data_IF_467864979588
#
_entry.id   IF_467864979588
#
_cell.length_a   1.000
_cell.length_b   1.000
_cell.length_c   1.000
_cell.angle_alpha   90.00
_cell.angle_beta   90.00
_cell.angle_gamma   90.00
#
_symmetry.space_group_name_H-M   'P 1'
#
loop_
_entity.id
_entity.type
_entity.pdbx_description
1 polymer ?
#
# COMPACT_ATOMS: atom_id res chain seq x y z
N UNK A 1 6.88 -13.37 12.66
CA UNK A 1 6.39 -14.59 11.80
C UNK A 1 5.04 -13.60 11.14
N UNK A 2 4.75 -14.43 9.61
CA UNK A 2 3.31 -14.10 8.99
C UNK A 2 2.35 -14.08 9.98
N UNK A 3 1.71 -13.44 10.16
CA UNK A 3 0.19 -13.44 11.13
C UNK A 3 -1.00 -12.85 10.29
N UNK A 4 -2.22 -13.34 10.51
CA UNK A 4 -3.51 -12.41 9.92
C UNK A 4 -3.73 -11.32 10.67
N UNK A 5 -3.78 -10.20 9.93
CA UNK A 5 -4.39 -8.90 10.53
C UNK A 5 -5.98 -8.37 10.91
N UNK A 6 -6.08 -7.79 12.13
CA UNK A 6 -7.23 -7.51 12.03
C UNK A 6 -7.78 -7.13 11.31
N UNK A 7 -9.68 -5.97 11.03
CA UNK A 7 -9.68 -5.53 10.20
C UNK A 7 -10.24 -4.45 11.05
N UNK A 8 -9.93 -3.23 9.76
CA UNK A 8 -9.50 -1.73 10.22
C UNK A 8 -11.11 -1.37 10.42
N UNK A 9 -11.67 -0.73 11.33
CA UNK A 9 -12.52 -0.10 11.56
C UNK A 9 -12.88 1.15 11.80
N UNK A 10 -13.05 2.48 10.77
CA UNK A 10 -12.40 3.74 11.05
C UNK A 10 -13.52 3.87 12.53
N UNK A 11 -12.81 5.07 12.96
CA UNK A 11 -13.19 5.90 14.71
C UNK A 11 -13.26 7.33 14.56
N UNK A 12 -13.77 8.19 14.94
CA UNK A 12 -13.69 9.46 15.20
C UNK A 12 -12.35 9.80 15.71
N UNK A 13 -11.57 10.61 14.82
CA UNK A 13 -10.15 11.71 14.94
C UNK A 13 -10.75 12.57 14.54
N UNK A 14 -9.95 13.32 15.69
CA UNK A 14 -8.90 14.75 15.50
C UNK A 14 -8.11 15.27 14.13
N UNK A 15 -7.95 14.38 13.74
CA UNK A 15 -6.76 14.26 12.80
C UNK A 15 -6.79 15.57 11.66
N UNK A 16 -6.39 16.45 10.98
CA UNK A 16 -6.86 17.62 10.56
C UNK A 16 -5.72 17.74 9.04
N UNK A 17 -6.42 18.10 8.15
CA UNK A 17 -5.65 17.98 6.59
C UNK A 17 -4.55 18.74 7.04
N UNK A 18 -2.83 19.48 6.46
CA UNK A 18 -2.38 20.04 7.05
C UNK A 18 -1.94 20.82 5.47
N UNK A 19 -1.68 21.90 5.18
CA UNK A 19 -1.64 22.91 4.27
C UNK A 19 -0.03 23.56 4.27
N UNK A 20 0.90 22.84 4.22
CA UNK A 20 2.12 23.47 3.83
C UNK A 20 2.39 24.18 2.46
N UNK A 21 3.03 24.68 1.96
CA UNK A 21 3.21 25.62 1.08
C UNK A 21 3.90 24.27 -0.12
N UNK A 22 2.96 24.25 -1.16
CA UNK A 22 2.11 24.79 -2.01
C UNK A 22 0.66 24.54 -1.73
N UNK A 23 0.36 23.45 -1.16
CA UNK A 23 -1.33 23.03 -0.80
C UNK A 23 -1.94 23.93 0.02
N UNK A 24 -1.47 24.98 0.68
CA UNK A 24 -2.06 26.43 0.99
C UNK A 24 -2.78 26.84 -0.22
N UNK A 25 -2.63 26.90 -1.41
CA UNK A 25 -2.71 27.45 -2.27
C UNK A 25 -4.07 27.24 -2.96
N UNK A 26 -4.38 25.44 -2.46
CA UNK A 26 -5.37 24.08 -3.25
C UNK A 26 -6.13 24.01 -2.01
N UNK A 27 -6.20 24.51 -1.22
CA UNK A 27 -7.20 24.40 -0.29
C UNK A 27 -8.67 24.43 -0.34
N UNK A 28 -9.02 25.18 -1.04
CA UNK A 28 -10.22 25.48 -1.79
C UNK A 28 -10.79 24.24 -2.81
N UNK A 29 -10.06 23.43 -3.58
CA UNK A 29 -10.21 22.46 -3.76
C UNK A 29 -10.19 21.02 -3.30
N UNK A 30 -10.30 21.04 -1.89
CA UNK A 30 -10.03 20.03 -0.72
C UNK A 30 -11.90 20.18 -0.62
N UNK A 31 -12.45 18.52 -0.62
CA UNK A 31 -13.71 18.24 -0.46
C UNK A 31 -13.69 17.59 1.09
N UNK A 32 -14.78 17.94 1.83
CA UNK A 32 -15.11 16.74 2.74
C UNK A 32 -14.83 15.29 2.43
N UNK A 33 -14.93 14.55 1.53
CA UNK A 33 -14.64 13.29 0.76
C UNK A 33 -13.34 13.15 1.01
N UNK A 34 -12.29 14.36 0.88
CA UNK A 34 -10.80 14.22 0.70
C UNK A 34 -10.40 13.96 2.13
N UNK A 35 -11.16 14.92 2.90
CA UNK A 35 -10.48 14.61 4.24
C UNK A 35 -11.17 13.45 5.42
N UNK A 36 -12.34 12.85 5.52
CA UNK A 36 -12.59 11.97 5.23
C UNK A 36 -11.54 10.59 5.03
N UNK A 37 -11.51 11.01 3.68
CA UNK A 37 -10.41 9.26 3.09
C UNK A 37 -9.17 9.67 3.70
N UNK A 38 -8.52 10.67 3.73
CA UNK A 38 -7.39 10.56 4.53
C UNK A 38 -6.90 10.21 5.81
N UNK A 39 -7.65 10.81 6.71
CA UNK A 39 -8.46 10.26 8.22
C UNK A 39 -8.01 9.41 8.33
N UNK A 40 -8.76 8.38 7.51
CA UNK A 40 -9.15 7.22 7.77
C UNK A 40 -8.00 6.16 6.97
N UNK A 41 -7.53 6.41 5.76
CA UNK A 41 -6.58 6.00 5.95
C UNK A 41 -5.06 6.24 6.72
N UNK A 42 -4.82 7.19 7.10
CA UNK A 42 -4.00 7.64 8.46
C UNK A 42 -4.18 6.12 9.32
N UNK A 43 -5.64 5.91 10.08
CA UNK A 43 -6.04 5.07 11.08
C UNK A 43 -5.42 3.76 10.76
N UNK A 44 -5.58 3.61 8.83
CA UNK A 44 -5.19 1.83 8.81
C UNK A 44 -3.42 2.04 8.72
N UNK A 45 -3.26 3.33 8.41
CA UNK A 45 -1.81 3.45 7.60
C UNK A 45 -0.70 3.02 9.42
N UNK A 46 -0.92 3.76 10.23
CA UNK A 46 -0.34 3.94 11.80
C UNK A 46 -0.56 2.62 12.10
N UNK A 47 -1.72 1.77 11.88
CA UNK A 47 -2.07 0.45 12.71
C UNK A 47 -1.53 -0.73 12.05
N UNK A 48 -1.47 -0.38 10.71
CA UNK A 48 -1.24 -1.56 9.90
C UNK A 48 0.25 -1.96 8.61
N UNK A 49 0.56 -0.41 8.61
CA UNK A 49 1.44 -0.30 6.77
C UNK A 49 2.87 -0.89 7.62
N UNK A 50 3.37 -0.74 8.32
CA UNK A 50 4.54 -1.54 9.10
C UNK A 50 4.58 -2.96 8.69
N UNK A 51 3.72 -3.44 9.89
CA UNK A 51 3.29 -5.18 9.85
C UNK A 51 3.25 -5.52 8.38
N UNK A 52 2.11 -5.28 7.72
CA UNK A 52 1.91 -5.34 6.62
C UNK A 52 2.91 -5.61 5.34
N UNK A 53 4.30 -4.30 5.30
CA UNK A 53 5.17 -3.97 4.82
C UNK A 53 6.43 -5.31 4.92
N UNK A 54 6.45 -5.32 6.30
CA UNK A 54 7.09 -6.73 7.02
C UNK A 54 6.96 -7.99 6.60
N UNK A 55 5.81 -8.43 6.51
CA UNK A 55 4.81 -9.53 5.99
C UNK A 55 5.41 -9.80 4.73
N UNK A 56 4.89 -8.82 3.72
CA UNK A 56 5.15 -8.58 2.26
C UNK A 56 6.60 -8.80 2.29
N UNK A 57 7.86 -8.37 2.62
CA UNK A 57 9.40 -8.84 2.61
C UNK A 57 9.53 -10.39 3.09
N UNK A 58 8.93 -10.21 3.97
CA UNK A 58 8.55 -11.86 4.29
C UNK A 58 8.27 -12.80 3.15
N UNK A 59 7.18 -12.33 2.79
CA UNK A 59 7.06 -13.36 1.37
C UNK A 59 8.22 -13.49 -0.11
N UNK A 60 8.79 -12.23 -0.02
CA UNK A 60 9.29 -11.63 -0.62
C UNK A 60 10.85 -12.59 -0.64
N UNK A 61 11.32 -13.11 0.60
CA UNK A 61 12.18 -12.86 0.59
C UNK A 61 12.17 -14.80 1.15
N UNK A 62 11.52 -15.22 1.60
CA UNK A 62 11.47 -17.01 1.76
C UNK A 62 10.92 -17.68 0.29
N UNK A 63 10.67 -17.24 -0.88
CA UNK A 63 10.37 -17.44 -2.26
C UNK A 63 11.69 -17.79 -3.12
N UNK A 64 12.29 -16.88 -2.80
CA UNK A 64 13.80 -17.23 -3.19
C UNK A 64 14.89 -17.69 -2.73
N UNK A 65 15.00 -17.80 -1.47
CA UNK A 65 15.99 -18.81 -0.37
C UNK A 65 15.75 -20.35 -1.24
N UNK A 66 17.06 -20.55 -0.38
CA UNK A 66 18.14 -22.28 -0.40
C UNK A 66 17.09 -22.87 -0.49
N UNK A 67 15.93 -23.73 0.51
CA UNK A 67 14.63 -24.34 0.29
C UNK A 67 13.48 -23.90 -0.06
N UNK A 68 13.77 -22.39 -0.23
CA UNK A 68 12.16 -22.20 -1.33
C UNK A 68 11.99 -22.43 -2.54
N UNK A 69 10.99 -22.07 -3.57
CA UNK A 69 10.98 -22.54 -5.06
C UNK A 69 11.83 -21.95 -6.13
N UNK A 70 12.86 -20.60 -5.63
CA UNK A 70 13.56 -19.97 -6.26
C UNK A 70 14.96 -20.51 -5.94
N UNK A 71 15.13 -21.81 -5.42
CA UNK A 71 16.23 -22.01 -5.10
C UNK A 71 16.74 -22.77 -6.35
N UNK A 72 16.51 -22.92 -7.31
CA UNK A 72 17.01 -23.97 -8.21
C UNK A 72 17.98 -22.50 -9.41
N UNK A 73 18.42 -23.71 -9.48
CA UNK A 73 19.86 -22.60 -10.79
C UNK A 73 18.72 -22.54 -12.10
N UNK A 74 18.46 -21.38 -12.18
CA UNK A 74 17.68 -20.63 -13.27
C UNK A 74 16.69 -20.17 -12.35
N UNK A 75 16.88 -19.38 -11.45
CA UNK A 75 15.27 -19.04 -11.26
C UNK A 75 13.90 -18.35 -12.01
N UNK A 76 13.18 -19.40 -11.64
CA UNK A 76 12.14 -18.99 -13.05
C UNK A 76 10.74 -19.75 -12.10
N UNK A 77 10.86 -20.57 -11.03
CA UNK A 77 10.06 -21.41 -10.19
C UNK A 77 9.44 -20.72 -8.76
N UNK A 78 9.74 -19.16 -8.65
CA UNK A 78 9.90 -18.65 -7.06
C UNK A 78 7.91 -18.15 -7.26
N UNK A 79 7.40 -18.68 -8.33
CA UNK A 79 5.76 -18.50 -8.64
C UNK A 79 5.13 -19.75 -7.83
N UNK A 80 5.73 -21.14 -7.18
CA UNK A 80 5.23 -22.06 -7.25
C UNK A 80 5.47 -22.00 -5.55
N UNK A 81 4.13 -21.80 -5.23
CA UNK A 81 4.00 -21.46 -3.42
C UNK A 81 3.80 -22.92 -2.60
N UNK A 82 3.86 -24.03 -3.57
CA UNK A 82 3.66 -25.40 -2.84
C UNK A 82 4.91 -25.80 -1.70
N UNK A 83 5.91 -25.48 -2.81
CA UNK A 83 7.39 -25.89 -1.59
C UNK A 83 7.56 -25.49 -0.68
N UNK A 84 8.12 -26.39 0.33
CA UNK A 84 8.25 -26.04 1.94
C UNK A 84 7.37 -25.20 2.76
N UNK A 85 5.81 -25.25 2.21
CA UNK A 85 4.73 -24.62 2.87
C UNK A 85 4.96 -23.40 3.18
N UNK A 86 5.32 -22.51 1.87
CA UNK A 86 4.98 -21.41 1.65
C UNK A 86 3.79 -21.16 1.10
N UNK A 87 2.84 -21.60 0.77
CA UNK A 87 1.53 -21.63 0.40
C UNK A 87 0.82 -20.69 1.67
N UNK A 88 1.04 -21.56 2.79
CA UNK A 88 0.04 -21.21 3.69
C UNK A 88 0.29 -19.31 4.36
N UNK A 89 1.92 -19.26 3.97
CA UNK A 89 2.33 -18.11 4.11
C UNK A 89 1.96 -16.83 3.42
N UNK A 90 2.18 -17.30 2.10
CA UNK A 90 1.23 -16.43 0.83
C UNK A 90 -0.09 -16.38 1.66
N UNK A 91 -1.08 -17.74 1.39
CA UNK A 91 -2.60 -17.07 1.99
C UNK A 91 -2.62 -15.91 2.97
N UNK A 92 -1.78 -16.13 4.03
CA UNK A 92 -1.79 -15.44 4.93
C UNK A 92 -1.65 -13.59 4.43
N UNK A 93 -0.71 -13.50 3.86
CA UNK A 93 -0.21 -11.93 3.50
C UNK A 93 -1.17 -11.77 2.09
N UNK A 94 -1.67 -12.99 1.16
CA UNK A 94 -2.90 -12.05 0.41
C UNK A 94 -4.32 -11.57 0.88
N UNK A 95 -4.41 -12.67 1.98
CA UNK A 95 -5.82 -12.18 2.64
C UNK A 95 -5.44 -10.27 2.99
N UNK A 96 -4.06 -10.21 3.55
CA UNK A 96 -3.82 -9.50 4.33
C UNK A 96 -4.10 -8.57 3.29
N UNK A 97 -3.70 -8.60 2.36
CA UNK A 97 -3.58 -7.84 1.06
C UNK A 97 -4.71 -7.17 0.45
N UNK A 98 -5.90 -8.17 0.90
CA UNK A 98 -6.96 -7.91 0.19
C UNK A 98 -7.95 -7.33 1.14
N UNK A 99 -7.54 -7.28 2.49
CA UNK A 99 -8.22 -6.37 3.08
C UNK A 99 -7.67 -5.02 2.82
N UNK A 100 -6.25 -4.39 3.14
CA UNK A 100 -6.14 -3.93 3.07
C UNK A 100 -6.36 -2.63 1.99
N UNK A 101 -6.78 -3.11 0.72
CA UNK A 101 -6.86 -2.99 -0.75
C UNK A 101 -8.26 -2.16 -0.66
N UNK A 102 -9.03 -3.48 0.00
CA UNK A 102 -10.29 -3.28 0.38
C UNK A 102 -10.85 -2.23 1.11
N UNK A 103 -10.18 -1.82 1.97
CA UNK A 103 -9.87 -1.11 3.16
C UNK A 103 -9.84 0.47 2.21
N UNK A 104 -8.74 0.50 1.53
CA UNK A 104 -7.97 1.73 1.00
C UNK A 104 -8.54 1.73 -0.74
N UNK A 105 -9.26 1.48 -0.69
CA UNK A 105 -10.10 1.29 -2.60
C UNK A 105 -10.96 2.62 -2.26
N UNK A 106 -12.11 2.48 -2.03
CA UNK A 106 -12.70 3.58 -1.48
C UNK A 106 -12.23 5.13 -1.24
N UNK A 107 -11.88 5.14 -0.71
CA UNK A 107 -10.62 6.12 -0.21
C UNK A 107 -9.97 6.83 -0.77
N UNK A 108 -9.30 6.11 -1.63
CA UNK A 108 -8.01 6.28 -2.35
C UNK A 108 -8.96 6.86 -3.95
N UNK A 109 -10.39 5.87 -4.28
CA UNK A 109 -10.79 6.76 -5.26
C UNK A 109 -11.91 7.99 -5.05
N UNK A 110 -11.97 8.37 -3.26
CA UNK A 110 -12.62 9.63 -3.37
C UNK A 110 -12.17 10.57 -3.53
N UNK A 111 -10.27 10.64 -3.70
CA UNK A 111 -9.60 11.85 -3.35
C UNK A 111 -9.59 12.59 -4.80
N UNK A 112 -10.38 13.66 -4.52
CA UNK A 112 -10.19 14.75 -5.95
C UNK A 112 -8.75 14.82 -6.38
N UNK A 113 -8.87 14.67 -8.10
CA UNK A 113 -7.72 14.60 -8.87
C UNK A 113 -8.33 15.72 -10.02
N UNK A 114 -7.96 17.24 -9.49
CA UNK A 114 -7.87 18.31 -10.19
C UNK A 114 -6.76 18.49 -11.12
N UNK A 115 -6.88 19.80 -12.61
CA UNK A 115 -6.12 19.78 -13.19
C UNK A 115 -5.63 21.34 -13.09
N UNK A 116 -3.77 21.41 -13.16
CA UNK A 116 -3.16 22.84 -13.04
C UNK A 116 -3.21 23.40 -14.84
N UNK A 117 -2.94 24.74 -14.27
CA UNK A 117 -2.90 25.40 -15.98
C UNK A 117 -2.61 24.41 -17.09
N UNK A 118 -1.28 23.75 -17.01
CA UNK A 118 -0.76 23.07 -18.09
C UNK A 118 -1.36 21.67 -18.07
N UNK A 119 -2.95 21.43 -17.98
CA UNK A 119 -3.44 19.99 -18.01
C UNK A 119 -2.78 19.72 -16.66
N UNK A 120 -1.65 19.28 -16.34
CA UNK A 120 -1.58 18.23 -15.66
C UNK A 120 -2.68 18.18 -13.96
N UNK A 121 -2.71 16.54 -14.25
CA UNK A 121 -3.52 16.13 -13.09
C UNK A 121 -2.45 16.27 -11.68
N UNK A 122 -3.18 16.45 -10.65
CA UNK A 122 -2.12 16.38 -9.71
C UNK A 122 -3.49 16.84 -8.22
N UNK A 123 -2.96 15.98 -7.10
CA UNK A 123 -4.43 15.90 -6.01
C UNK A 123 -3.76 17.41 -4.65
N UNK A 124 -4.70 17.89 -4.88
CA UNK A 124 -5.51 19.31 -4.17
C UNK A 124 -5.20 19.52 -2.47
N UNK A 125 -5.15 17.85 -1.83
CA UNK A 125 -5.07 17.69 -0.48
C UNK A 125 -3.51 17.18 -0.20
N UNK A 126 -2.74 17.88 0.59
CA UNK A 126 -1.07 16.95 0.97
C UNK A 126 -1.44 15.54 1.11
N UNK A 127 -0.52 14.70 0.59
CA UNK A 127 0.09 13.54 0.60
C UNK A 127 -0.92 12.32 0.14
N UNK A 128 -2.75 13.18 -0.87
CA UNK A 128 -3.65 12.40 -1.22
C UNK A 128 -2.92 11.93 -2.25
N UNK A 129 -1.55 11.96 -2.66
CA UNK A 129 -1.26 11.17 -3.98
C UNK A 129 -0.32 10.29 -3.51
N UNK A 130 -0.10 10.70 -2.35
CA UNK A 130 1.21 9.08 -1.73
C UNK A 130 0.03 7.92 -1.42
N UNK A 131 -0.95 8.23 -0.38
CA UNK A 131 -1.93 6.85 -0.17
C UNK A 131 -2.38 6.56 -1.55
N UNK A 132 -2.79 7.82 -2.47
CA UNK A 132 -3.59 6.93 -3.96
C UNK A 132 -2.49 5.96 -4.96
N UNK A 133 -0.89 6.70 -4.64
CA UNK A 133 -0.12 5.57 -5.14
C UNK A 133 0.31 4.21 -4.46
N UNK A 134 0.06 4.58 -3.06
CA UNK A 134 0.62 3.51 -2.33
C UNK A 134 -0.30 2.23 -2.71
N UNK A 135 -1.75 2.24 -2.20
CA UNK A 135 -3.00 1.97 -2.60
C UNK A 135 -2.53 1.39 -3.92
N UNK A 136 -2.23 1.85 -4.87
CA UNK A 136 -2.10 1.25 -6.44
C UNK A 136 -0.83 0.25 -6.40
N UNK A 137 -0.23 0.46 -5.54
CA UNK A 137 1.07 -0.56 -5.55
C UNK A 137 0.90 -1.41 -4.82
N UNK A 138 0.35 -1.90 -4.09
CA UNK A 138 -0.59 -2.88 -2.96
C UNK A 138 -1.44 -3.23 -3.65
N UNK A 139 -2.15 -3.00 -4.28
CA UNK A 139 -2.97 -3.79 -5.67
C UNK A 139 -2.50 -4.43 -6.26
N UNK A 140 -1.17 -3.56 -6.88
CA UNK A 140 -0.56 -4.67 -7.93
C UNK A 140 0.50 -5.69 -7.39
N UNK A 141 0.88 -5.50 -6.10
CA UNK A 141 1.58 -6.68 -5.20
C UNK A 141 0.62 -7.56 -5.15
N UNK A 142 -0.50 -7.59 -4.50
CA UNK A 142 -1.74 -8.64 -4.11
C UNK A 142 -1.92 -9.35 -5.46
N UNK A 143 -2.16 -8.91 -6.81
CA UNK A 143 -2.59 -9.10 -7.92
C UNK A 143 -1.58 -9.94 -8.26
N UNK A 144 -0.16 -9.60 -8.28
CA UNK A 144 0.91 -10.52 -8.60
C UNK A 144 1.33 -11.78 -7.79
N UNK A 145 0.94 -11.76 -6.39
CA UNK A 145 1.38 -12.67 -5.71
C UNK A 145 0.24 -14.18 -6.05
N UNK A 146 -1.25 -13.21 -6.23
CA UNK A 146 -2.48 -14.51 -6.76
C UNK A 146 -2.39 -15.10 -7.64
N UNK A 147 -1.94 -13.94 -9.11
CA UNK A 147 -1.43 -14.98 -10.26
C UNK A 147 -0.09 -15.72 -10.07
N UNK A 148 0.10 -15.83 -8.87
CA UNK A 148 1.78 -16.58 -8.59
C UNK A 148 2.60 -16.26 -9.99
N UNK A 149 2.62 -14.53 -9.72
CA UNK A 149 3.92 -13.97 -10.73
C UNK A 149 5.53 -14.08 -10.02
N UNK A 150 6.28 -14.03 -10.42
CA UNK A 150 8.20 -14.05 -9.76
C UNK A 150 8.20 -13.04 -8.92
N UNK A 151 9.37 -12.85 -8.02
CA UNK A 151 9.63 -12.22 -7.68
C UNK A 151 9.85 -10.61 -7.97
N UNK A 152 11.10 -11.17 -8.90
CA UNK A 152 11.21 -9.86 -10.22
C UNK A 152 10.45 -8.85 -11.09
N UNK A 153 8.45 -9.96 -10.88
CA UNK A 153 7.89 -9.16 -11.20
C UNK A 153 6.75 -7.89 -10.51
N UNK A 154 6.99 -8.82 -8.90
CA UNK A 154 6.37 -7.88 -7.91
C UNK A 154 7.08 -6.66 -7.30
N UNK A 155 8.42 -6.92 -7.13
CA UNK A 155 9.76 -6.44 -6.64
C UNK A 155 9.18 -4.94 -6.69
N UNK A 156 9.17 -4.59 -7.86
CA UNK A 156 9.09 -2.90 -8.91
C UNK A 156 8.35 -2.31 -7.52
N UNK A 157 6.82 -3.16 -7.93
CA UNK A 157 5.82 -2.52 -7.09
C UNK A 157 5.73 -2.62 -5.54
N UNK A 158 6.56 -3.76 -4.98
CA UNK A 158 7.26 -3.76 -3.63
C UNK A 158 7.74 -2.36 -3.14
N UNK A 159 8.68 -1.81 -4.13
CA UNK A 159 9.77 -0.99 -3.87
C UNK A 159 9.35 0.45 -3.97
N UNK A 160 7.89 0.37 -4.58
CA UNK A 160 7.32 1.67 -4.72
C UNK A 160 6.41 1.46 -3.40
N UNK A 161 5.50 0.81 -3.15
CA UNK A 161 4.77 0.94 -1.85
C UNK A 161 5.68 1.36 -1.12
N UNK A 162 6.75 0.57 -0.86
CA UNK A 162 7.59 1.11 0.21
C UNK A 162 8.20 2.96 0.30
N UNK A 163 8.25 3.08 -0.88
CA UNK A 163 8.58 4.37 -1.13
C UNK A 163 7.56 5.79 -0.86
N UNK A 164 6.43 5.52 -1.26
CA UNK A 164 5.26 5.91 -1.16
C UNK A 164 4.75 5.75 0.72
N UNK A 165 5.01 5.00 1.12
CA UNK A 165 4.47 4.38 2.61
C UNK A 165 5.44 5.36 3.14
N UNK A 166 6.74 5.51 2.85
CA UNK A 166 8.18 5.87 3.44
C UNK A 166 7.88 8.12 3.29
N UNK A 167 7.36 8.36 1.97
CA UNK A 167 7.26 10.14 2.31
C UNK A 167 5.32 10.16 3.04
N UNK A 168 4.71 8.96 2.93
CA UNK A 168 3.96 9.14 4.07
C UNK A 168 4.32 9.31 5.47
N UNK A 169 5.38 8.67 6.00
CA UNK A 169 5.69 9.13 7.38
C UNK A 169 6.48 9.89 7.62
N UNK A 170 7.75 10.13 6.65
CA UNK A 170 8.92 11.38 6.64
C UNK A 170 7.91 12.72 6.55
N UNK A 171 6.63 12.69 6.09
CA UNK A 171 5.67 14.12 5.92
C UNK A 171 5.41 14.19 7.35
N UNK A 172 4.55 13.20 8.54
CA UNK A 172 4.15 13.46 9.39
C UNK A 172 2.75 14.05 9.12
N UNK A 173 2.16 13.10 8.03
CA UNK A 173 0.61 13.58 7.84
C UNK A 173 -0.23 12.99 8.82
N UNK A 174 0.05 11.81 9.25
CA UNK A 174 -0.75 10.99 10.06
C UNK A 174 -0.84 11.18 11.41
N UNK A 175 0.05 12.57 11.85
CA UNK A 175 0.43 12.27 13.25
C UNK A 175 -0.78 13.59 14.06
#
# INVERSE_FOLDING_TARGET
>A
MIQPMPVIVPTPSNWQPRFPFPFNQTRNRVTDADITAEREMCQWYNAQYEQLKDQIDRVQFIRIQQNGPGSRIGSGTDWDYSAGGIQQQVDIVATNLDQAVAFLTPRAQALTVDQDMANDNFFPLYEGESFYRLWQQLSNVDDGIKAHQPDWFTGPSVQQAKRWGERIHRSHVCD
#
